data_IF_317103402250
#
_entry.id   IF_317103402250
#
_cell.length_a   1.000
_cell.length_b   1.000
_cell.length_c   1.000
_cell.angle_alpha   90.00
_cell.angle_beta   90.00
_cell.angle_gamma   90.00
#
_symmetry.space_group_name_H-M   'P 1'
#
loop_
_entity.id
_entity.type
_entity.pdbx_description
1 polymer ?
#
# COMPACT_ATOMS: atom_id res chain seq x y z
N UNK A 1 45.53 -26.37 -7.82
CA UNK A 1 44.38 -26.19 -8.27
C UNK A 1 42.95 -25.61 -7.79
N UNK A 2 43.35 -24.89 -6.74
CA UNK A 2 41.93 -24.43 -5.85
C UNK A 2 42.39 -23.34 -4.96
N UNK A 3 42.32 -21.90 -5.79
CA UNK A 3 42.25 -20.71 -5.00
C UNK A 3 41.13 -19.83 -5.70
N UNK A 4 41.49 -19.42 -6.96
CA UNK A 4 40.25 -18.85 -7.74
C UNK A 4 38.90 -19.09 -7.39
N UNK A 5 38.58 -20.71 -7.98
CA UNK A 5 37.37 -20.90 -7.38
C UNK A 5 36.45 -21.18 -6.37
N UNK A 6 37.46 -20.57 -5.58
CA UNK A 6 36.98 -20.90 -3.69
C UNK A 6 36.34 -19.05 -3.63
N UNK A 7 37.16 -18.09 -4.06
CA UNK A 7 36.44 -16.70 -3.98
C UNK A 7 35.53 -16.33 -5.14
N UNK A 8 35.55 -17.02 -5.75
CA UNK A 8 34.35 -16.53 -6.95
C UNK A 8 33.06 -17.00 -6.14
N UNK A 9 32.75 -18.41 -5.57
CA UNK A 9 31.96 -18.78 -4.94
C UNK A 9 31.64 -17.66 -3.73
N UNK A 10 32.51 -17.65 -2.98
CA UNK A 10 32.57 -16.69 -1.86
C UNK A 10 31.89 -15.02 -2.42
N UNK A 11 31.88 -14.23 -3.23
CA UNK A 11 31.86 -13.50 -4.25
C UNK A 11 29.73 -13.83 -4.52
N UNK A 12 29.86 -14.78 -5.28
CA UNK A 12 28.45 -15.46 -5.59
C UNK A 12 27.51 -15.48 -4.42
N UNK A 13 28.09 -15.78 -3.32
CA UNK A 13 27.22 -16.15 -1.77
C UNK A 13 27.33 -15.13 -1.02
N UNK A 14 28.18 -13.76 -1.31
CA UNK A 14 28.21 -12.71 -0.98
C UNK A 14 27.07 -11.76 -1.65
N UNK A 15 26.88 -11.81 -2.78
CA UNK A 15 26.12 -10.93 -3.74
C UNK A 15 24.61 -11.65 -3.62
N UNK A 16 24.38 -12.96 -3.42
CA UNK A 16 23.16 -13.76 -2.79
C UNK A 16 22.52 -12.57 -2.07
N UNK A 17 23.30 -12.82 -0.78
CA UNK A 17 23.23 -12.16 0.43
C UNK A 17 22.46 -10.47 0.24
N UNK A 18 23.61 -9.87 -0.97
CA UNK A 18 23.39 -8.41 -1.35
C UNK A 18 22.20 -8.15 -2.15
N UNK A 19 21.57 -9.26 -2.69
CA UNK A 19 20.39 -9.11 -3.88
C UNK A 19 19.25 -9.38 -3.37
N UNK A 20 18.87 -10.16 -1.96
CA UNK A 20 17.89 -9.64 -1.67
C UNK A 20 17.01 -8.81 -1.78
N UNK A 21 16.21 -8.06 -2.43
CA UNK A 21 15.44 -6.84 -2.06
C UNK A 21 15.00 -6.83 -0.19
N UNK A 22 15.54 -5.64 0.17
CA UNK A 22 15.24 -5.40 1.77
C UNK A 22 13.65 -4.84 0.93
N UNK A 23 12.59 -5.92 1.29
CA UNK A 23 10.96 -5.29 1.35
C UNK A 23 11.03 -4.52 2.72
N UNK A 24 10.89 -3.03 2.12
CA UNK A 24 10.61 -2.46 3.51
C UNK A 24 9.40 -2.77 4.00
N UNK A 25 9.83 -3.33 5.55
CA UNK A 25 8.04 -3.69 6.27
C UNK A 25 7.17 -2.75 6.02
N UNK A 26 7.33 -1.44 5.89
CA UNK A 26 6.42 -0.69 5.83
C UNK A 26 5.70 -0.63 4.71
N UNK A 27 6.15 -0.40 3.33
CA UNK A 27 5.81 -0.75 2.44
C UNK A 27 4.99 -2.35 1.97
N UNK A 28 5.21 -3.28 2.85
CA UNK A 28 4.95 -4.35 2.72
C UNK A 28 3.51 -4.72 3.29
N UNK A 29 3.43 -3.80 4.40
CA UNK A 29 2.49 -3.56 5.12
C UNK A 29 1.08 -3.13 4.56
N UNK A 30 1.90 -1.65 4.56
CA UNK A 30 0.85 -0.64 3.46
C UNK A 30 -0.07 -1.78 2.10
N UNK A 31 0.89 -2.37 1.71
CA UNK A 31 0.21 -3.13 0.33
C UNK A 31 -0.79 -4.25 1.11
N UNK A 32 -0.67 -4.89 2.61
CA UNK A 32 -1.36 -5.89 3.13
C UNK A 32 -2.36 -5.19 3.71
N UNK A 33 -2.38 -3.83 3.77
CA UNK A 33 -3.31 -3.50 5.02
C UNK A 33 -4.16 -2.66 4.10
N UNK A 34 -3.67 -1.91 3.09
CA UNK A 34 -4.44 -0.83 3.01
C UNK A 34 -4.66 -0.98 1.03
N UNK A 35 -4.09 -1.47 0.01
CA UNK A 35 -4.14 -2.00 -1.14
C UNK A 35 -5.19 -2.25 -1.29
N UNK A 36 -5.99 -2.63 -2.34
CA UNK A 36 -6.81 -3.27 -3.57
C UNK A 36 -6.04 -3.85 -4.64
N UNK A 37 -6.31 -4.57 -5.29
CA UNK A 37 -6.11 -5.00 -6.60
C UNK A 37 -6.71 -4.76 -7.64
N UNK A 38 -6.11 -4.31 -8.39
CA UNK A 38 -7.07 -3.20 -9.88
C UNK A 38 -7.22 -4.94 -11.02
N UNK A 39 -6.82 -5.75 -10.36
CA UNK A 39 -7.48 -7.42 -11.24
C UNK A 39 -8.84 -7.81 -10.98
N UNK A 40 -9.57 -7.45 -9.87
CA UNK A 40 -10.63 -7.47 -9.98
C UNK A 40 -11.37 -6.55 -9.96
N UNK A 41 -13.15 -6.74 -10.17
CA UNK A 41 -13.71 -5.52 -10.08
C UNK A 41 -13.95 -4.61 -9.25
N UNK A 42 -14.23 -3.19 -8.60
CA UNK A 42 -13.74 -2.68 -7.24
C UNK A 42 -15.16 -2.82 -6.87
N UNK A 43 -16.56 -3.19 -7.42
CA UNK A 43 -17.95 -3.97 -6.67
C UNK A 43 -17.51 -5.08 -6.28
N UNK A 44 -17.03 -6.19 -6.65
CA UNK A 44 -16.40 -7.48 -6.06
C UNK A 44 -16.07 -7.30 -4.40
N UNK A 45 -15.28 -6.43 -4.35
CA UNK A 45 -14.75 -5.76 -2.86
C UNK A 45 -15.76 -5.90 -1.65
N UNK A 46 -15.74 -7.22 -0.57
CA UNK A 46 -16.77 -6.40 0.15
C UNK A 46 -16.36 -6.31 1.51
N UNK A 47 -16.53 -5.51 2.56
CA UNK A 47 -15.61 -5.36 3.68
C UNK A 47 -15.81 -6.32 4.43
N UNK A 48 -16.79 -6.78 4.72
CA UNK A 48 -16.14 -7.92 5.91
C UNK A 48 -15.51 -9.07 5.54
N UNK A 49 -15.31 -9.30 4.22
CA UNK A 49 -14.73 -10.37 3.76
C UNK A 49 -13.10 -9.46 3.90
N UNK A 50 -12.80 -8.43 3.20
CA UNK A 50 -11.89 -7.73 3.34
C UNK A 50 -11.23 -7.90 4.82
N UNK A 51 -12.03 -7.22 5.80
CA UNK A 51 -11.29 -7.14 7.16
C UNK A 51 -10.85 -8.21 7.57
N UNK A 52 -11.47 -9.29 7.69
CA UNK A 52 -11.18 -10.74 7.82
C UNK A 52 -9.68 -11.53 6.84
N UNK A 53 -10.12 -11.61 5.35
CA UNK A 53 -8.80 -11.86 5.20
C UNK A 53 -7.77 -11.09 5.44
N UNK A 54 -7.44 -10.10 5.63
CA UNK A 54 -5.85 -9.25 6.02
C UNK A 54 -5.94 -9.08 7.03
N UNK A 55 -6.78 -9.65 7.78
CA UNK A 55 -6.69 -10.14 9.41
C UNK A 55 -6.00 -8.61 10.21
N UNK A 56 -7.04 -7.68 9.82
CA UNK A 56 -6.90 -6.43 10.39
C UNK A 56 -7.83 -6.71 11.37
N UNK A 57 -6.70 -5.54 12.31
CA UNK A 57 -7.43 -5.35 14.09
C UNK A 57 -8.83 -4.40 13.98
N UNK A 58 -9.93 -5.10 14.52
CA UNK A 58 -10.94 -4.52 14.57
C UNK A 58 -11.09 -3.12 14.64
N UNK A 59 -11.84 -1.99 13.09
CA UNK A 59 -11.22 -0.55 13.45
C UNK A 59 -12.73 -0.41 13.23
N UNK A 60 -13.26 0.89 13.81
CA UNK A 60 -14.85 2.00 13.42
C UNK A 60 -14.65 2.15 11.52
N UNK A 61 -13.68 2.83 11.23
CA UNK A 61 -13.31 3.00 9.99
C UNK A 61 -12.09 2.58 9.56
N UNK A 62 -12.01 1.98 8.14
CA UNK A 62 -10.43 1.35 7.28
C UNK A 62 -11.03 1.27 6.26
N UNK A 63 -9.59 2.78 6.22
CA UNK A 63 -9.70 3.16 4.24
C UNK A 63 -8.88 1.47 3.26
N UNK A 64 -9.88 1.42 2.42
CA UNK A 64 -8.64 1.05 1.13
C UNK A 64 -8.48 1.91 -0.20
N UNK A 65 -7.17 1.46 -0.55
CA UNK A 65 -7.17 2.50 -1.91
C UNK A 65 -7.23 1.78 -2.81
N UNK A 66 -8.11 1.19 -4.28
CA UNK A 66 -8.15 0.85 -5.06
C UNK A 66 -7.27 1.19 -6.65
N UNK A 67 -6.15 0.73 -7.00
CA UNK A 67 -5.12 0.84 -7.54
C UNK A 67 -4.26 0.14 -7.82
N UNK A 68 -3.80 0.14 -9.28
CA UNK A 68 -2.35 -1.04 -9.59
C UNK A 68 -1.18 -0.83 -8.47
N UNK A 69 -0.52 -2.21 -8.27
CA UNK A 69 0.46 -1.98 -7.35
C UNK A 69 1.48 -0.81 -7.36
N UNK A 70 1.94 -0.70 -8.70
CA UNK A 70 3.21 -0.10 -9.71
C UNK A 70 2.75 1.47 -9.04
N UNK A 71 1.65 1.90 -9.04
CA UNK A 71 1.10 3.42 -8.71
C UNK A 71 1.44 3.32 -7.37
N UNK A 72 1.00 2.34 -6.58
CA UNK A 72 1.40 2.45 -4.51
C UNK A 72 3.46 3.06 -4.87
N UNK A 73 3.41 2.28 -5.55
CA UNK A 73 5.16 2.38 -5.42
C UNK A 73 5.82 3.63 -5.78
N UNK A 74 4.98 4.19 -6.90
CA UNK A 74 5.32 5.02 -7.41
C UNK A 74 4.89 6.85 -6.91
N UNK A 75 4.21 6.57 -5.64
CA UNK A 75 3.15 7.50 -5.00
C UNK A 75 4.81 8.17 -4.30
N UNK A 76 5.62 8.11 -3.76
CA UNK A 76 6.66 8.45 -2.80
C UNK A 76 7.91 8.72 -3.68
N UNK A 77 7.74 8.35 -4.87
CA UNK A 77 9.06 8.92 -5.74
C UNK A 77 9.11 10.42 -6.58
N UNK A 78 9.58 11.06 -5.80
CA UNK A 78 9.95 12.33 -6.25
C UNK A 78 10.75 12.49 -7.56
N UNK A 79 10.51 13.13 -8.51
CA UNK A 79 11.40 13.59 -9.79
C UNK A 79 12.13 14.14 -9.13
N UNK A 80 12.87 15.05 -7.86
CA UNK A 80 14.24 15.49 -7.51
C UNK A 80 14.54 14.40 -6.35
N UNK A 81 15.87 13.83 -6.89
CA UNK A 81 16.55 12.83 -6.48
C UNK A 81 16.75 12.95 -5.24
N UNK A 82 16.80 14.30 -4.60
CA UNK A 82 16.95 14.88 -3.35
C UNK A 82 16.46 14.48 -2.11
N UNK A 83 14.65 14.97 -2.57
CA UNK A 83 13.67 14.27 -2.24
C UNK A 83 12.99 13.39 -1.99
N UNK A 84 14.36 12.07 -2.06
CA UNK A 84 13.48 10.88 -2.15
C UNK A 84 13.24 10.05 -0.73
N UNK A 85 14.42 10.48 0.27
CA UNK A 85 14.09 9.96 1.59
C UNK A 85 13.77 11.15 2.76
N UNK A 86 12.91 11.66 2.74
CA UNK A 86 12.44 12.47 3.77
C UNK A 86 10.75 12.00 3.57
N UNK A 87 10.43 12.08 5.02
CA UNK A 87 9.54 12.18 5.52
C UNK A 87 8.45 12.97 5.11
N UNK A 88 7.65 12.85 4.23
CA UNK A 88 6.67 13.80 2.98
C UNK A 88 5.28 13.34 3.38
N UNK A 89 4.46 14.05 3.27
CA UNK A 89 2.31 14.07 3.05
C UNK A 89 2.26 14.54 1.62
N UNK A 90 2.39 13.26 0.47
CA UNK A 90 1.81 13.41 -0.73
C UNK A 90 0.13 13.12 -0.96
N UNK A 91 -0.69 14.05 -1.82
CA UNK A 91 -1.23 14.12 -2.20
C UNK A 91 -1.27 13.30 -3.63
N UNK A 92 -2.27 12.20 -3.82
CA UNK A 92 -2.68 11.67 -4.98
C UNK A 92 -2.92 12.92 -6.27
N UNK A 93 -2.55 12.79 -7.35
CA UNK A 93 -2.53 13.82 -8.14
C UNK A 93 -4.14 13.61 -9.03
N UNK A 94 -4.37 12.46 -9.13
CA UNK A 94 -5.51 12.22 -9.76
C UNK A 94 -6.66 11.25 -8.40
N UNK A 95 -7.72 11.91 -8.94
CA UNK A 95 -8.76 10.54 -7.40
C UNK A 95 -8.64 9.42 -7.79
N UNK A 96 -8.43 8.25 -6.53
CA UNK A 96 -8.32 7.52 -6.12
C UNK A 96 -10.38 6.97 -5.92
N UNK A 97 -10.57 5.79 -6.25
CA UNK A 97 -11.49 4.54 -5.73
C UNK A 97 -10.97 4.18 -4.59
N UNK A 98 -11.85 4.65 -3.79
CA UNK A 98 -11.53 3.97 -2.36
C UNK A 98 -12.96 3.47 -0.96
N UNK A 99 -12.46 2.47 -0.90
CA UNK A 99 -13.43 1.93 -0.08
C UNK A 99 -12.95 1.34 1.20
N UNK A 100 -14.32 2.44 1.83
CA UNK A 100 -14.24 2.47 3.13
C UNK A 100 -15.17 1.67 4.20
N UNK A 101 -14.29 0.84 5.04
CA UNK A 101 -14.99 -0.11 5.81
C UNK A 101 -15.52 0.21 6.45
N UNK A 102 -17.09 0.66 7.21
CA UNK A 102 -17.32 1.14 7.94
C UNK A 102 -18.11 0.36 9.26
N UNK A 103 -17.74 0.20 10.64
CA UNK A 103 -18.33 -0.71 11.13
C UNK A 103 -19.60 -0.24 11.64
N UNK A 104 -20.71 -1.53 11.47
CA UNK A 104 -22.40 -0.44 12.08
C UNK A 104 -22.55 -1.33 12.94
N UNK A 105 -22.87 -1.03 14.32
CA UNK A 105 -22.71 -1.99 15.39
C UNK A 105 -24.16 -2.28 15.50
N UNK A 106 -25.11 -1.61 14.72
CA UNK A 106 -26.66 -2.54 14.72
C UNK A 106 -26.88 -3.58 13.98
N UNK A 107 -25.80 -3.53 12.92
CA UNK A 107 -25.86 -5.12 12.50
C UNK A 107 -24.62 -6.14 12.17
N UNK A 108 -23.58 -5.34 13.52
CA UNK A 108 -22.55 -6.13 14.11
C UNK A 108 -21.48 -6.77 12.25
N UNK A 109 -21.77 -5.73 11.75
CA UNK A 109 -20.88 -6.27 10.38
C UNK A 109 -20.33 -5.03 9.94
N UNK A 110 -19.59 -5.04 8.74
CA UNK A 110 -18.81 -3.93 8.03
C UNK A 110 -19.92 -3.85 6.88
N UNK A 111 -19.74 -1.95 6.81
CA UNK A 111 -20.61 -1.76 5.50
C UNK A 111 -19.80 -1.27 4.48
N UNK A 112 -19.89 -1.29 3.14
CA UNK A 112 -19.10 -0.79 2.33
C UNK A 112 -19.28 0.60 2.11
N UNK A 113 -18.76 2.06 1.69
CA UNK A 113 -18.67 3.61 1.20
C UNK A 113 -17.71 3.36 0.28
N UNK A 114 -18.36 3.47 -0.87
CA UNK A 114 -17.61 3.42 -2.37
C UNK A 114 -17.52 5.42 -2.79
N UNK A 115 -16.70 5.69 -3.42
CA UNK A 115 -16.64 7.25 -3.73
C UNK A 115 -14.97 6.94 -4.58
N UNK A 116 -14.69 8.35 -5.08
CA UNK A 116 -13.59 8.83 -5.74
C UNK A 116 -13.05 9.81 -4.64
N UNK A 117 -11.35 9.93 -4.42
CA UNK A 117 -11.50 10.86 -3.51
C UNK A 117 -10.04 11.25 -3.74
N UNK A 118 -9.64 12.31 -3.52
CA UNK A 118 -8.27 12.60 -3.79
C UNK A 118 -7.72 12.15 -2.55
N UNK A 119 -6.52 11.37 -2.29
CA UNK A 119 -5.78 10.79 -0.84
C UNK A 119 -4.56 10.99 -1.02
N UNK A 120 -4.09 11.61 0.61
CA UNK A 120 -2.92 11.73 1.18
C UNK A 120 -2.09 10.62 1.72
N UNK A 121 -0.96 10.19 1.62
CA UNK A 121 -0.08 9.62 1.86
C UNK A 121 0.88 10.13 2.67
N UNK A 122 1.42 8.91 3.51
CA UNK A 122 2.67 9.37 4.09
C UNK A 122 3.48 8.73 3.18
N UNK A 123 4.58 9.22 3.17
CA UNK A 123 5.82 8.57 2.44
C UNK A 123 7.15 8.57 3.69
N UNK A 124 7.68 7.70 4.53
CA UNK A 124 8.79 7.31 5.48
C UNK A 124 9.95 7.88 4.44
N UNK A 125 10.84 7.97 5.73
CA UNK A 125 12.21 8.36 5.01
C UNK A 125 12.73 7.50 4.20
N UNK A 126 12.30 6.49 3.86
CA UNK A 126 12.57 5.14 2.91
C UNK A 126 12.63 5.23 2.00
N UNK A 127 11.54 6.38 1.47
CA UNK A 127 10.72 6.94 0.21
C UNK A 127 9.79 5.90 -0.44
N UNK A 128 9.25 4.72 1.15
CA UNK A 128 8.16 4.53 0.80
C UNK A 128 6.67 4.95 1.25
N UNK A 129 5.49 4.21 0.56
CA UNK A 129 4.19 5.26 1.16
C UNK A 129 3.89 3.87 2.85
N UNK A 130 3.40 4.13 3.87
CA UNK A 130 3.17 3.39 4.99
C UNK A 130 2.34 3.61 5.96
N UNK A 131 1.18 4.53 5.24
CA UNK A 131 -0.15 5.32 5.81
C UNK A 131 -0.58 6.34 4.62
N UNK A 132 -2.17 6.24 5.06
CA UNK A 132 -3.29 6.88 4.53
C UNK A 132 -3.09 7.90 5.54
N UNK A 133 -2.76 9.31 5.10
CA UNK A 133 -3.06 10.44 6.61
C UNK A 133 -4.46 10.95 6.15
N UNK A 134 -5.09 11.40 4.80
CA UNK A 134 -5.93 12.14 5.08
C UNK A 134 -6.87 11.63 3.47
N UNK A 135 -8.17 12.03 3.70
CA UNK A 135 -8.61 11.86 1.99
C UNK A 135 -10.42 12.88 1.91
N UNK A 136 -9.80 13.52 0.87
CA UNK A 136 -11.10 14.35 -0.03
C UNK A 136 -11.91 13.54 -0.67
N UNK A 137 -13.25 12.93 -0.09
CA UNK A 137 -14.16 12.41 -1.04
C UNK A 137 -14.78 13.31 -2.22
N UNK A 138 -14.79 13.29 -3.67
CA UNK A 138 -15.49 13.72 -4.52
C UNK A 138 -16.83 13.88 -4.71
N UNK A 139 -16.86 12.69 -4.42
CA UNK A 139 -18.03 11.68 -5.46
C UNK A 139 -18.52 10.57 -4.65
N UNK A 140 -19.06 10.08 -4.15
CA UNK A 140 -19.73 8.63 -3.73
C UNK A 140 -20.07 7.93 -5.20
N UNK A 141 -19.89 6.37 -5.11
CA UNK A 141 -19.90 5.71 -5.86
C UNK A 141 -21.00 4.68 -5.28
N UNK A 142 -22.37 4.81 -6.00
CA UNK A 142 -23.22 3.86 -6.01
C UNK A 142 -23.66 3.11 -6.82
N UNK A 143 -24.00 1.34 -5.82
CA UNK A 143 -23.24 0.25 -6.66
C UNK A 143 -24.24 -0.39 -6.04
#
# INVERSE_FOLDING_TARGET
MSSLKAWDTLLLLLCLQYSLPAQSTSRGQFMEQHHLSSNEEFSAYSCDVLMTEKALRPRLSHPFVYMTWYKVEHICISSNWKDRYKNLYVWAQTPIKVLRCQWENLKSRYTERRSYSYVQFHCNADGYVDSIEDMKVLEPIFI
#
